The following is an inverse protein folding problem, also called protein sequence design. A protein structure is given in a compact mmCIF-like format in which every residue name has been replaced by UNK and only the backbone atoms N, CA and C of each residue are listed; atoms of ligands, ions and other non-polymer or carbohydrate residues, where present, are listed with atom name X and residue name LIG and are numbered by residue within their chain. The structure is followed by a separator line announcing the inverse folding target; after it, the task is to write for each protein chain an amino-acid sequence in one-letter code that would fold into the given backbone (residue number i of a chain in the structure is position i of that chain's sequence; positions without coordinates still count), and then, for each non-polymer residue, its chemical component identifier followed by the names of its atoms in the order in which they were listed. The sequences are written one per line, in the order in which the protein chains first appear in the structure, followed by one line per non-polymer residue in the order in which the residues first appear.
data_IF_980045893995
#
_entry.id   IF_980045893995
#
_cell.length_a   1.000
_cell.length_b   1.000
_cell.length_c   1.000
_cell.angle_alpha   90.00
_cell.angle_beta   90.00
_cell.angle_gamma   90.00
#
_symmetry.space_group_name_H-M   'P 1'
#
loop_
_entity.id
_entity.type
_entity.pdbx_description
1 polymer ?
#
# COMPACT_ATOMS: atom_id res chain seq x y z
N UNK A 1 0.22 2.10 13.44
CA UNK A 1 0.33 1.07 12.73
C UNK A 1 0.20 1.65 11.36
N UNK A 2 1.33 1.04 10.57
CA UNK A 2 1.39 1.08 9.09
C UNK A 2 0.34 0.46 7.98
N UNK A 3 -0.80 0.77 7.87
CA UNK A 3 -1.92 0.07 7.47
C UNK A 3 -1.69 -0.24 5.98
N UNK A 4 -0.84 1.38 5.65
CA UNK A 4 -0.40 0.98 4.11
C UNK A 4 0.64 0.04 4.07
N UNK A 5 1.29 -1.05 4.67
CA UNK A 5 1.97 -1.72 4.55
C UNK A 5 0.90 -3.50 4.40
N UNK A 6 -0.24 -3.29 4.85
CA UNK A 6 -1.05 -4.49 4.57
C UNK A 6 -1.24 -4.62 3.67
N UNK A 7 -1.00 -5.97 2.64
CA UNK A 7 -1.48 -6.75 1.32
C UNK A 7 -2.38 -7.33 1.12
N UNK A 8 -3.04 -7.89 0.17
CA UNK A 8 -3.82 -9.25 0.11
C UNK A 8 -2.82 -9.74 0.27
N UNK A 9 -3.56 -11.61 0.02
CA UNK A 9 -2.96 -12.78 0.04
C UNK A 9 -2.45 -13.11 -1.22
N UNK A 10 -3.18 -12.47 -2.62
CA UNK A 10 -2.56 -12.59 -3.59
C UNK A 10 -1.09 -12.13 -3.86
N UNK A 11 -0.86 -10.75 -3.23
CA UNK A 11 -0.10 -9.60 -3.86
C UNK A 11 -0.93 -8.50 -4.21
N UNK A 12 -2.26 -8.49 -3.74
CA UNK A 12 -2.79 -7.00 -4.44
C UNK A 12 -2.73 -5.97 -3.42
N UNK A 13 -3.32 -4.72 -4.12
CA UNK A 13 -3.19 -3.40 -3.06
C UNK A 13 -4.87 -3.65 -2.94
N UNK A 14 -4.72 -4.07 -1.82
CA UNK A 14 -6.10 -3.77 -1.30
C UNK A 14 -6.65 -2.75 -0.16
N UNK A 15 -8.01 -2.16 0.39
CA UNK A 15 -8.33 -1.88 1.32
C UNK A 15 -7.46 -0.52 1.74
N UNK A 16 -7.67 0.77 1.04
CA UNK A 16 -6.85 1.68 2.09
C UNK A 16 -7.90 3.44 1.74
N UNK A 17 -7.90 3.54 3.45
CA UNK A 17 -9.04 4.87 3.60
C UNK A 17 -8.07 6.37 2.91
N UNK A 18 -7.50 6.45 2.70
CA UNK A 18 -6.72 7.49 1.82
C UNK A 18 -6.84 7.15 -0.23
N UNK A 19 -7.58 5.85 0.11
CA UNK A 19 -7.12 5.32 -1.96
C UNK A 19 -6.33 4.78 -2.18
N UNK A 20 -6.05 3.56 -2.98
CA UNK A 20 -5.31 2.79 -3.68
C UNK A 20 -3.96 3.67 -4.14
N UNK A 21 -4.37 5.04 -4.72
CA UNK A 21 -3.25 6.05 -4.87
C UNK A 21 -2.39 6.53 -4.26
N UNK A 22 -2.95 6.84 -2.93
CA UNK A 22 -2.19 7.32 -1.95
C UNK A 22 -1.17 6.07 -1.58
N UNK A 23 -2.26 5.06 -0.77
CA UNK A 23 -1.37 3.86 -0.22
C UNK A 23 -0.25 3.78 -1.42
N UNK A 24 -0.30 3.40 -2.62
CA UNK A 24 0.41 2.86 -3.65
C UNK A 24 2.14 4.23 -3.44
N UNK A 25 1.41 5.52 -3.60
CA UNK A 25 2.68 6.51 -3.26
C UNK A 25 3.65 6.25 -2.31
N UNK A 26 3.20 6.06 -0.95
CA UNK A 26 3.83 6.23 0.66
C UNK A 26 4.38 4.46 0.29
N UNK A 27 3.89 4.06 -0.64
CA UNK A 27 5.21 2.21 -1.01
C UNK A 27 6.13 2.50 -1.86
N UNK A 28 5.53 3.61 -2.35
CA UNK A 28 6.90 3.78 -3.54
C UNK A 28 8.05 4.56 -2.67
N UNK A 29 7.55 5.80 -2.28
CA UNK A 29 8.54 6.51 -1.27
C UNK A 29 9.27 5.58 0.11
N UNK A 30 8.91 4.64 -0.01
CA UNK A 30 9.16 3.86 1.20
C UNK A 30 10.48 2.70 0.40
N UNK A 31 10.15 2.73 -0.41
CA UNK A 31 11.05 2.04 -1.77
C UNK A 31 10.26 0.20 -1.22
N UNK A 32 8.94 0.44 -0.84
CA UNK A 32 8.71 -1.05 -0.97
C UNK A 32 8.28 -1.67 -1.86
N UNK A 33 7.76 -1.07 -2.41
CA UNK A 33 7.47 -1.91 -4.15
C UNK A 33 8.25 -1.07 -5.37
N UNK A 34 8.43 -2.02 -6.63
CA UNK A 34 8.85 -1.69 -7.77
C UNK A 34 8.17 -1.44 -8.98
#
# INVERSE_FOLDING_TARGET
IPCHRIIGSDGSLVGYAGGLRAKQKLLELENAIL
#
